data_IF_223341276915
#
_entry.id   IF_223341276915
#
_cell.length_a   1.000
_cell.length_b   1.000
_cell.length_c   1.000
_cell.angle_alpha   90.00
_cell.angle_beta   90.00
_cell.angle_gamma   90.00
#
_symmetry.space_group_name_H-M   'P 1'
#
loop_
_entity.id
_entity.type
_entity.pdbx_description
1 polymer ?
#
# COMPACT_ATOMS: atom_id res chain seq x y z
N UNK A 1 -5.20 31.79 -2.27
CA UNK A 1 -5.06 31.08 -1.60
C UNK A 1 -6.77 31.20 -1.04
N UNK A 2 -7.24 30.41 -1.39
CA UNK A 2 -8.49 29.79 -0.48
C UNK A 2 -8.25 29.50 1.02
N UNK A 3 -9.58 30.17 2.12
CA UNK A 3 -9.31 29.47 2.93
C UNK A 3 -9.10 28.15 3.00
N UNK A 4 -8.13 27.44 3.97
CA UNK A 4 -7.67 25.86 4.36
C UNK A 4 -9.19 25.34 4.68
N UNK A 5 -9.82 24.66 3.48
CA UNK A 5 -10.86 23.46 3.73
C UNK A 5 -10.61 22.87 4.45
N UNK A 6 -11.49 22.63 5.70
CA UNK A 6 -10.77 22.03 6.82
C UNK A 6 -11.24 20.57 6.08
N UNK A 7 -9.69 19.74 6.20
CA UNK A 7 -9.38 18.28 5.76
C UNK A 7 -10.36 17.39 6.56
N UNK A 8 -11.19 16.09 6.13
CA UNK A 8 -11.93 15.38 6.56
C UNK A 8 -11.82 14.71 8.02
N UNK A 9 -10.37 14.68 8.51
CA UNK A 9 -9.97 14.52 9.84
C UNK A 9 -9.59 15.27 10.65
N UNK A 10 -9.27 16.85 10.11
CA UNK A 10 -9.03 17.89 10.94
C UNK A 10 -9.79 17.84 12.61
N UNK A 11 -9.18 17.96 13.79
CA UNK A 11 -9.19 17.62 14.81
C UNK A 11 -9.65 16.48 15.28
N UNK A 12 -9.30 15.36 14.39
CA UNK A 12 -9.03 14.06 15.28
C UNK A 12 -7.23 13.71 15.62
N UNK A 13 -6.98 13.58 16.58
CA UNK A 13 -5.82 12.70 17.16
C UNK A 13 -5.79 11.65 17.48
N UNK A 14 -4.40 11.33 17.14
CA UNK A 14 -4.06 9.52 17.06
C UNK A 14 -2.94 9.26 17.30
N UNK A 15 -2.27 8.39 18.48
CA UNK A 15 -1.28 8.23 18.71
C UNK A 15 -1.07 6.32 17.83
N UNK A 16 -0.01 6.65 17.84
CA UNK A 16 1.11 5.39 16.43
C UNK A 16 1.96 4.87 17.69
N UNK A 17 1.90 3.70 17.98
CA UNK A 17 2.82 2.78 17.86
C UNK A 17 2.81 1.67 17.28
N UNK A 18 4.40 1.73 16.41
CA UNK A 18 4.29 1.00 14.96
C UNK A 18 5.81 0.48 14.88
N UNK A 19 6.32 -0.11 13.76
CA UNK A 19 7.24 -0.57 12.81
C UNK A 19 7.12 -1.07 11.33
N UNK A 20 7.75 -0.68 10.55
CA UNK A 20 7.37 -1.32 9.13
C UNK A 20 6.61 -0.74 8.39
N UNK A 21 5.62 -1.22 7.69
CA UNK A 21 4.82 -0.55 6.80
C UNK A 21 3.65 -0.52 7.12
N UNK A 22 2.76 -1.04 7.80
CA UNK A 22 1.21 -1.31 7.67
C UNK A 22 0.47 -0.14 8.74
N UNK A 23 0.71 -0.29 9.75
CA UNK A 23 0.35 0.96 10.60
C UNK A 23 1.10 2.19 10.62
N UNK A 24 2.49 2.49 9.61
CA UNK A 24 2.91 3.34 9.63
C UNK A 24 2.30 4.06 8.37
N UNK A 25 1.76 3.26 7.27
CA UNK A 25 0.89 3.77 6.02
C UNK A 25 -0.63 4.25 6.71
N UNK A 26 -1.11 3.55 7.60
CA UNK A 26 -2.26 3.91 8.08
C UNK A 26 -2.35 5.30 8.69
N UNK A 27 -1.33 5.45 9.47
CA UNK A 27 -0.42 6.45 9.88
C UNK A 27 -1.00 7.98 9.27
N UNK A 28 -0.25 7.37 8.60
CA UNK A 28 0.54 8.68 7.38
C UNK A 28 -1.06 9.39 6.30
N UNK A 29 -1.56 8.06 6.08
CA UNK A 29 -2.78 8.30 4.93
C UNK A 29 -4.03 8.58 6.01
N UNK A 30 -3.96 8.54 7.31
CA UNK A 30 -5.11 9.30 8.36
C UNK A 30 -4.19 11.05 8.45
N UNK A 31 -2.86 11.08 8.48
CA UNK A 31 -2.44 12.45 8.76
C UNK A 31 -2.58 13.22 7.09
N UNK A 32 -2.94 12.94 6.45
CA UNK A 32 -2.53 13.21 5.24
C UNK A 32 -4.30 13.84 4.99
N UNK A 33 -5.63 12.85 5.51
CA UNK A 33 -6.55 13.31 5.81
C UNK A 33 -6.96 14.05 6.36
N UNK A 34 -5.99 14.99 7.46
CA UNK A 34 -6.11 16.07 8.25
C UNK A 34 -6.04 15.81 9.92
N UNK A 35 -5.94 14.04 10.21
CA UNK A 35 -5.55 14.32 11.69
C UNK A 35 -4.16 14.61 12.07
N UNK A 36 -4.19 14.89 12.99
CA UNK A 36 -2.79 14.90 14.13
C UNK A 36 -2.57 14.11 14.54
N UNK A 37 -1.28 13.25 13.87
CA UNK A 37 -0.53 11.31 14.06
C UNK A 37 0.62 11.72 14.87
N UNK A 38 0.96 11.26 15.61
CA UNK A 38 1.55 11.17 16.91
C UNK A 38 2.24 10.09 16.65
N UNK A 39 3.33 9.78 16.13
CA UNK A 39 3.89 8.44 16.17
C UNK A 39 5.28 8.20 17.45
N UNK A 40 4.98 7.62 18.23
CA UNK A 40 5.83 7.17 19.55
C UNK A 40 7.07 6.00 19.27
N UNK A 41 8.13 6.19 18.95
CA UNK A 41 8.97 5.50 19.01
C UNK A 41 9.78 5.17 20.88
N UNK A 42 10.48 4.57 20.31
CA UNK A 42 11.79 4.03 21.46
C UNK A 42 12.71 4.98 21.63
N UNK A 43 13.43 5.58 22.48
CA UNK A 43 14.76 6.16 22.12
C UNK A 43 15.94 5.33 21.31
N UNK A 44 16.08 6.73 20.29
CA UNK A 44 16.95 5.76 19.59
C UNK A 44 16.38 5.05 18.01
N UNK A 45 14.76 5.02 18.24
CA UNK A 45 14.16 4.67 17.30
C UNK A 45 13.96 3.28 17.02
N UNK A 46 12.59 2.92 16.11
CA UNK A 46 12.08 1.42 16.10
C UNK A 46 13.00 0.74 15.28
N UNK A 47 12.55 -0.31 14.74
CA UNK A 47 13.53 -0.81 13.70
C UNK A 47 13.50 -0.37 12.55
N UNK A 48 12.51 0.30 12.19
CA UNK A 48 12.29 1.12 10.26
C UNK A 48 13.03 2.30 10.35
N UNK A 49 13.36 2.55 11.76
CA UNK A 49 13.94 4.48 11.70
C UNK A 49 15.43 4.43 10.90
N UNK A 50 16.03 3.36 10.69
CA UNK A 50 17.35 3.19 10.07
C UNK A 50 17.45 2.05 8.59
N UNK A 51 16.35 2.07 8.28
CA UNK A 51 15.66 1.00 7.43
C UNK A 51 16.36 1.42 6.05
N UNK A 52 16.79 0.56 5.40
CA UNK A 52 17.23 0.54 3.40
C UNK A 52 15.79 0.96 2.80
N UNK A 53 15.75 1.92 1.65
CA UNK A 53 16.83 2.42 0.91
C UNK A 53 17.50 3.33 1.56
N UNK A 54 18.81 3.54 2.19
CA UNK A 54 19.38 5.00 2.52
C UNK A 54 19.76 6.03 1.52
N UNK A 55 20.17 7.59 2.28
CA UNK A 55 20.91 8.22 1.73
C UNK A 55 22.49 7.79 1.50
N UNK A 56 23.73 8.61 0.84
CA UNK A 56 24.56 8.31 1.31
C UNK A 56 25.43 8.63 2.60
N UNK A 57 24.45 9.67 3.23
CA UNK A 57 24.98 10.46 4.19
C UNK A 57 24.13 9.35 5.29
N UNK A 58 23.48 8.34 5.06
CA UNK A 58 22.88 7.69 6.00
C UNK A 58 21.66 7.55 6.50
N UNK A 59 20.80 8.54 5.89
CA UNK A 59 19.57 9.19 6.14
C UNK A 59 18.46 8.10 5.57
N UNK A 60 17.47 7.55 6.64
CA UNK A 60 16.31 6.21 5.57
C UNK A 60 14.88 6.83 4.52
N UNK A 61 15.33 6.87 3.59
CA UNK A 61 14.07 7.05 2.86
C UNK A 61 13.33 6.37 3.04
N UNK A 62 13.04 5.23 3.12
CA UNK A 62 12.32 4.29 3.86
C UNK A 62 11.21 5.13 4.42
N UNK A 63 11.80 5.56 6.21
CA UNK A 63 11.08 6.04 6.94
C UNK A 63 10.40 7.06 6.58
N UNK A 64 11.05 8.39 5.82
CA UNK A 64 10.62 9.17 5.33
C UNK A 64 9.11 9.27 4.25
N UNK A 65 9.20 7.86 3.67
CA UNK A 65 8.72 7.46 2.85
C UNK A 65 7.08 7.43 3.24
N UNK A 66 6.78 6.74 4.39
CA UNK A 66 5.94 6.35 5.29
C UNK A 66 5.56 7.22 6.53
N UNK A 67 6.45 8.24 6.48
CA UNK A 67 5.63 9.08 7.96
C UNK A 67 5.59 10.05 7.47
N UNK A 68 5.42 10.78 6.68
CA UNK A 68 4.75 12.36 5.65
C UNK A 68 3.69 12.57 6.45
N UNK A 69 4.05 13.72 7.14
CA UNK A 69 3.08 14.85 8.04
C UNK A 69 2.53 14.06 9.46
N UNK A 70 2.92 13.54 9.85
CA UNK A 70 3.23 12.69 11.32
C UNK A 70 3.80 14.00 12.12
N UNK A 71 4.03 13.65 13.33
CA UNK A 71 4.38 14.09 14.24
C UNK A 71 5.81 13.14 15.16
N UNK A 72 6.71 13.26 15.66
CA UNK A 72 7.26 12.56 16.54
C UNK A 72 7.70 12.68 17.72
N UNK A 73 7.59 11.20 18.38
CA UNK A 73 7.65 11.71 19.92
C UNK A 73 8.79 10.18 20.30
N UNK A 74 10.25 10.43 20.96
CA UNK A 74 10.91 9.13 21.77
C UNK A 74 10.63 9.42 23.34
N UNK A 75 10.46 7.76 23.15
CA UNK A 75 9.76 7.81 24.97
C UNK A 75 10.84 6.34 24.77
N UNK A 76 10.84 6.53 26.39
CA UNK A 76 11.35 5.07 27.08
C UNK A 76 10.49 4.63 27.59
N UNK A 77 9.48 3.56 26.66
CA UNK A 77 8.54 2.30 26.68
C UNK A 77 8.65 1.14 27.67
N UNK A 78 9.89 0.38 27.83
CA UNK A 78 10.35 0.21 29.15
C UNK A 78 10.11 -0.02 30.39
N UNK A 79 10.04 1.58 30.73
CA UNK A 79 10.18 2.17 32.30
C UNK A 79 8.75 2.56 32.40
N UNK A 80 8.12 2.52 33.78
CA UNK A 80 6.94 2.85 33.87
C UNK A 80 6.22 4.23 33.92
N UNK A 81 7.48 4.58 33.89
CA UNK A 81 7.50 6.24 33.76
C UNK A 81 7.22 6.90 32.22
N UNK A 82 8.30 6.22 30.94
CA UNK A 82 7.79 6.28 29.76
C UNK A 82 6.15 5.61 29.45
N UNK A 83 5.57 4.61 30.11
CA UNK A 83 4.90 3.90 30.06
C UNK A 83 3.22 4.32 30.48
N UNK A 84 3.62 4.97 31.12
CA UNK A 84 2.53 6.03 32.16
C UNK A 84 2.48 7.41 30.56
N UNK A 85 3.50 7.88 30.68
CA UNK A 85 3.08 9.20 29.72
C UNK A 85 2.95 8.85 28.63
N UNK A 86 3.01 7.89 27.56
CA UNK A 86 2.26 7.61 26.68
C UNK A 86 0.91 7.24 26.47
N UNK A 87 0.94 6.25 27.85
CA UNK A 87 -0.89 5.84 28.17
C UNK A 87 -1.46 7.23 28.36
N UNK A 88 -1.45 8.25 28.78
CA UNK A 88 -1.64 9.79 29.38
C UNK A 88 -2.10 10.38 27.69
N UNK A 89 -1.05 10.14 26.60
CA UNK A 89 -0.98 11.00 25.29
C UNK A 89 -2.32 9.58 23.99
N UNK A 90 -2.39 8.41 24.84
CA UNK A 90 -3.38 7.53 24.19
C UNK A 90 -4.71 8.14 24.98
N UNK A 91 -4.92 8.64 26.16
CA UNK A 91 -5.61 8.28 27.02
C UNK A 91 -6.47 10.04 26.62
N UNK A 92 -5.22 10.67 25.79
CA UNK A 92 -5.84 12.56 25.38
C UNK A 92 -6.49 11.89 24.36
N UNK A 93 -5.75 11.10 23.56
CA UNK A 93 -6.20 11.25 21.81
C UNK A 93 -7.34 10.52 22.10
N UNK A 94 -7.88 9.44 22.22
CA UNK A 94 -9.03 8.76 22.27
C UNK A 94 -8.71 7.65 21.57
N UNK A 95 -7.96 7.32 20.56
CA UNK A 95 -7.54 6.27 19.02
C UNK A 95 -5.94 5.85 19.59
N UNK A 96 -5.95 5.05 19.69
CA UNK A 96 -4.43 4.24 19.32
C UNK A 96 -4.30 3.09 17.89
N UNK A 97 -3.85 3.03 17.43
CA UNK A 97 -3.16 2.27 16.01
C UNK A 97 -1.91 1.84 16.35
N UNK A 98 -1.54 0.48 16.25
CA UNK A 98 -0.52 -0.17 16.42
C UNK A 98 -0.12 -1.74 15.62
N UNK A 99 0.77 -2.39 15.45
CA UNK A 99 1.11 -3.39 15.27
C UNK A 99 2.36 -4.14 16.25
N UNK A 100 2.77 -3.45 17.63
CA UNK A 100 3.49 -3.84 18.53
C UNK A 100 2.28 -4.70 19.89
N UNK A 101 2.44 -5.75 19.63
CA UNK A 101 1.86 -6.77 19.59
C UNK A 101 2.30 -7.21 21.53
N UNK A 102 1.02 -7.44 22.48
CA UNK A 102 1.59 -8.36 23.69
C UNK A 102 2.19 -7.63 24.71
N UNK A 103 1.79 -6.09 24.29
CA UNK A 103 2.30 -5.39 25.71
C UNK A 103 0.82 -5.18 26.67
N UNK A 104 1.01 -5.49 28.14
CA UNK A 104 -0.12 -5.54 28.97
C UNK A 104 -0.40 -3.91 29.43
N UNK A 105 0.98 -3.21 29.27
CA UNK A 105 0.81 -1.58 29.58
C UNK A 105 -0.60 -1.14 28.65
N UNK A 106 -0.49 -1.04 27.28
CA UNK A 106 -1.27 -0.78 25.97
C UNK A 106 -2.47 -1.23 25.67
N UNK A 107 -2.79 -2.28 26.01
CA UNK A 107 -3.41 -3.52 26.37
C UNK A 107 -5.10 -2.62 26.43
N UNK A 108 -6.15 -3.24 25.34
CA UNK A 108 -7.55 -2.35 25.27
C UNK A 108 -8.05 -2.43 26.78
N UNK A 109 -7.72 -3.68 27.44
CA UNK A 109 -8.60 -3.24 28.86
C UNK A 109 -7.43 -2.45 29.85
N UNK A 110 -6.29 -2.26 29.54
CA UNK A 110 -5.61 -0.98 30.37
C UNK A 110 -5.96 -0.20 29.80
N UNK A 111 -6.20 0.35 28.73
CA UNK A 111 -6.31 2.04 27.91
C UNK A 111 -7.75 2.06 28.03
N UNK A 112 -8.54 1.40 28.04
CA UNK A 112 -9.86 1.51 28.18
C UNK A 112 -10.46 2.13 29.64
N UNK A 113 -9.94 1.89 30.71
CA UNK A 113 -9.45 2.53 32.01
C UNK A 113 -9.44 4.07 32.56
N UNK A 114 -8.59 4.35 31.38
CA UNK A 114 -7.93 5.36 31.33
C UNK A 114 -9.12 6.35 29.74
N UNK A 115 -9.62 5.59 29.50
CA UNK A 115 -10.25 6.30 28.14
C UNK A 115 -11.64 5.18 27.94
N UNK A 116 -12.50 5.30 28.38
CA UNK A 116 -13.54 3.96 28.17
C UNK A 116 -14.28 4.20 26.92
N UNK A 117 -13.96 5.39 25.84
CA UNK A 117 -14.79 5.25 24.65
C UNK A 117 -12.96 5.15 23.68
N UNK A 118 -12.38 4.84 23.60
CA UNK A 118 -10.90 4.43 23.02
C UNK A 118 -11.24 3.61 21.93
N UNK A 119 -10.78 3.84 21.14
CA UNK A 119 -10.76 3.85 19.57
C UNK A 119 -9.48 2.64 20.05
N UNK A 120 -9.05 1.55 19.47
CA UNK A 120 -7.83 0.74 19.24
C UNK A 120 -7.83 -0.11 18.15
N UNK A 121 -6.94 0.33 17.46
CA UNK A 121 -6.89 -0.64 15.95
C UNK A 121 -5.12 -1.21 16.24
N UNK A 122 -5.52 -3.11 16.22
CA UNK A 122 -4.41 -3.54 16.30
C UNK A 122 -4.08 -4.39 15.23
N UNK A 123 -2.92 -3.49 13.89
CA UNK A 123 -2.41 -5.31 13.35
C UNK A 123 -1.63 -6.22 14.10
N UNK A 124 -1.88 -7.26 13.36
CA UNK A 124 -1.30 -8.50 13.93
C UNK A 124 -0.76 -9.59 12.93
N UNK A 125 0.63 -10.19 12.55
CA UNK A 125 0.82 -11.66 12.18
C UNK A 125 -0.43 -12.49 11.53
N UNK A 126 -1.56 -13.40 12.38
CA UNK A 126 -1.70 -13.85 12.41
C UNK A 126 -2.92 -14.10 13.07
N UNK A 127 -4.21 -14.38 13.06
CA UNK A 127 -5.29 -14.84 13.95
C UNK A 127 -5.50 -15.40 15.19
N UNK A 128 -4.28 -16.51 15.03
CA UNK A 128 -4.06 -17.48 16.27
C UNK A 128 -2.88 -16.65 17.24
N UNK A 129 -2.88 -15.25 16.77
CA UNK A 129 -1.38 -14.53 17.85
C UNK A 129 -0.16 -15.09 17.71
N UNK A 130 -0.02 -15.87 16.11
CA UNK A 130 1.27 -16.01 15.60
C UNK A 130 2.04 -15.02 15.36
N UNK A 131 3.40 -15.15 15.46
CA UNK A 131 4.07 -14.24 14.25
C UNK A 131 4.14 -14.04 12.80
N UNK A 132 4.20 -13.12 11.71
CA UNK A 132 3.67 -13.18 10.45
C UNK A 132 4.02 -12.18 10.41
N UNK A 133 5.41 -11.80 8.83
CA UNK A 133 5.04 -10.62 8.33
C UNK A 133 4.94 -10.96 7.21
N UNK A 134 4.30 -9.79 6.15
CA UNK A 134 4.38 -9.83 4.38
C UNK A 134 4.44 -11.21 3.68
N UNK A 135 5.91 -11.10 3.54
CA UNK A 135 6.64 -12.03 2.59
C UNK A 135 6.09 -14.07 3.27
N UNK A 136 6.24 -13.84 4.71
CA UNK A 136 5.87 -15.15 5.46
C UNK A 136 4.10 -15.63 5.15
N UNK A 137 3.40 -14.59 5.20
CA UNK A 137 1.94 -14.65 5.18
C UNK A 137 1.51 -15.02 3.34
N UNK A 138 2.58 -14.30 3.10
CA UNK A 138 2.60 -14.31 1.03
C UNK A 138 2.92 -15.57 0.95
N UNK A 139 3.87 -16.57 1.49
CA UNK A 139 3.98 -17.42 0.95
C UNK A 139 2.92 -18.85 1.43
N UNK A 140 1.92 -18.48 2.65
CA UNK A 140 1.18 -19.58 3.24
C UNK A 140 -0.26 -19.49 2.33
N UNK A 141 -0.24 -18.55 1.23
CA UNK A 141 -1.68 -17.51 1.21
C UNK A 141 -1.61 -18.49 -0.45
N UNK A 142 -0.79 -19.13 -1.31
CA UNK A 142 -1.07 -19.66 -2.32
C UNK A 142 -0.31 -18.92 -3.72
N UNK A 143 -0.37 -17.40 -3.77
CA UNK A 143 0.22 -16.50 -4.67
C UNK A 143 1.46 -16.68 -4.99
N UNK A 144 2.14 -16.95 -4.53
CA UNK A 144 3.96 -17.24 -5.12
C UNK A 144 3.70 -18.46 -5.54
N UNK A 145 2.88 -19.85 -5.59
CA UNK A 145 2.63 -21.02 -6.07
C UNK A 145 2.04 -20.61 -7.99
N UNK A 146 1.49 -19.82 -8.04
CA UNK A 146 0.51 -19.35 -8.89
C UNK A 146 1.37 -18.06 -9.95
N UNK A 147 2.55 -16.94 -9.43
CA UNK A 147 3.41 -16.49 -10.35
C UNK A 147 4.61 -16.77 -10.44
N UNK A 148 4.40 -16.03 -12.06
CA UNK A 148 5.40 -16.23 -12.97
C UNK A 148 5.19 -17.23 -14.10
N UNK A 149 6.08 -17.62 -14.98
CA UNK A 149 6.06 -18.62 -16.47
C UNK A 149 6.13 -19.44 -15.80
N UNK A 150 5.04 -20.55 -16.80
CA UNK A 150 4.45 -22.07 -16.35
C UNK A 150 5.74 -23.10 -16.56
N UNK A 151 7.17 -22.81 -16.92
CA UNK A 151 8.12 -23.77 -16.54
C UNK A 151 8.90 -23.64 -15.29
N UNK A 152 8.05 -22.25 -14.39
CA UNK A 152 9.75 -22.07 -12.94
C UNK A 152 8.68 -23.16 -12.22
N UNK A 153 9.53 -23.92 -11.85
CA UNK A 153 8.88 -24.84 -10.84
C UNK A 153 9.09 -24.63 -9.36
N UNK A 154 10.17 -23.47 -9.14
CA UNK A 154 10.27 -22.86 -7.65
C UNK A 154 9.21 -21.96 -7.14
N UNK A 155 8.86 -21.40 -5.98
CA UNK A 155 7.87 -20.15 -5.92
C UNK A 155 7.86 -19.05 -6.06
N UNK A 156 7.71 -18.33 -6.35
CA UNK A 156 8.05 -16.84 -6.52
C UNK A 156 7.47 -15.68 -5.59
N UNK A 157 7.68 -14.80 -4.73
CA UNK A 157 7.37 -13.70 -4.00
C UNK A 157 7.49 -12.55 -4.80
N UNK A 158 6.00 -11.83 -4.30
CA UNK A 158 6.19 -10.78 -4.41
C UNK A 158 7.55 -9.89 -3.86
N UNK A 159 7.70 -8.74 -4.55
CA UNK A 159 8.71 -7.53 -3.98
C UNK A 159 7.64 -6.52 -3.40
N UNK A 160 6.66 -6.12 -3.66
CA UNK A 160 5.67 -5.13 -3.39
C UNK A 160 5.31 -6.03 -1.53
N UNK A 161 5.29 -5.39 -0.79
CA UNK A 161 4.20 -6.20 0.55
C UNK A 161 2.97 -5.44 0.33
N UNK A 162 2.35 -6.16 -0.37
CA UNK A 162 0.99 -6.19 -0.71
C UNK A 162 -0.01 -6.22 0.64
N UNK A 163 0.14 -7.32 1.30
CA UNK A 163 -0.52 -7.64 2.19
C UNK A 163 -0.85 -6.19 3.58
N UNK A 164 0.85 -6.13 4.12
CA UNK A 164 1.06 -4.70 4.56
C UNK A 164 0.46 -3.68 4.68
N UNK A 165 0.41 -3.41 2.66
CA UNK A 165 -0.03 -1.92 1.92
C UNK A 165 -1.84 -2.07 2.28
N UNK A 166 -2.56 -3.31 1.75
CA UNK A 166 -4.10 -3.45 2.21
C UNK A 166 -4.55 -3.56 3.88
N UNK A 167 -3.64 -4.22 4.56
CA UNK A 167 -4.05 -3.78 6.10
C UNK A 167 -3.25 -2.66 6.21
N UNK A 168 -2.67 -1.29 6.23
CA UNK A 168 -2.63 -0.47 6.10
C UNK A 168 -3.68 0.61 5.84
N UNK A 169 -4.27 0.22 4.38
CA UNK A 169 -5.30 0.80 3.93
C UNK A 169 -6.83 0.41 5.34
N UNK A 170 -6.95 -1.16 5.35
CA UNK A 170 -7.94 -1.56 6.14
C UNK A 170 -7.65 -0.32 7.82
N UNK A 171 -6.74 -0.44 8.32
CA UNK A 171 -6.83 0.00 9.48
C UNK A 171 -6.64 1.55 9.41
N UNK A 172 -6.15 2.40 8.20
CA UNK A 172 -7.27 4.06 7.62
C UNK A 172 -8.57 3.72 8.09
N UNK A 173 -9.53 2.47 7.41
CA UNK A 173 -10.57 2.65 7.30
C UNK A 173 -11.52 2.07 8.52
N UNK A 174 -10.85 1.55 9.14
CA UNK A 174 -11.18 0.53 10.54
C UNK A 174 -11.59 2.17 11.68
N UNK A 175 -10.19 2.82 11.85
CA UNK A 175 -10.57 4.20 12.57
C UNK A 175 -11.21 5.52 12.22
N UNK A 176 -11.24 5.61 10.28
CA UNK A 176 -12.89 5.99 10.01
C UNK A 176 -13.95 5.43 10.85
N UNK A 177 -14.32 4.42 10.18
CA UNK A 177 -15.58 3.62 10.64
C UNK A 177 -15.42 3.88 12.17
N UNK A 178 -14.97 3.42 13.37
CA UNK A 178 -14.20 3.34 14.39
C UNK A 178 -15.13 5.16 14.64
N UNK A 179 -14.33 5.79 14.63
CA UNK A 179 -15.03 7.15 14.97
C UNK A 179 -15.81 7.66 14.66
N UNK A 180 -16.86 7.20 13.16
CA UNK A 180 -18.38 7.15 13.05
C UNK A 180 -19.40 6.72 14.30
N UNK A 181 -18.67 5.08 14.29
CA UNK A 181 -19.66 4.46 15.34
C UNK A 181 -19.51 5.05 16.72
N UNK A 182 -18.48 5.77 17.03
CA UNK A 182 -18.18 6.46 18.33
C UNK A 182 -18.87 8.05 17.94
N UNK A 183 -18.83 8.51 17.22
CA UNK A 183 -19.88 9.81 17.58
C UNK A 183 -21.54 9.74 17.21
N UNK A 184 -21.62 8.01 17.06
CA UNK A 184 -23.03 7.98 17.02
C UNK A 184 -23.37 7.31 18.19
N UNK A 185 -22.98 6.70 18.98
CA UNK A 185 -23.01 5.88 20.08
C UNK A 185 -22.27 6.32 21.87
N UNK A 186 -21.23 7.26 21.63
CA UNK A 186 -20.48 7.63 22.88
C UNK A 186 -19.62 6.80 22.53
N UNK A 187 -19.54 4.99 22.03
CA UNK A 187 -18.54 4.11 22.40
C UNK A 187 -17.18 3.55 21.98
N UNK A 188 -16.36 3.64 22.04
CA UNK A 188 -15.07 3.14 21.45
C UNK A 188 -15.27 1.76 21.03
N UNK A 189 -14.29 1.36 20.37
CA UNK A 189 -14.04 0.06 19.33
C UNK A 189 -12.65 -0.66 20.02
N UNK A 190 -12.31 -1.67 20.02
CA UNK A 190 -11.51 -2.79 19.74
C UNK A 190 -11.27 -3.14 18.02
N UNK A 191 -10.21 -2.98 17.42
CA UNK A 191 -10.48 -3.79 15.99
C UNK A 191 -9.28 -4.40 15.69
N UNK A 192 -9.11 -5.47 15.38
CA UNK A 192 -7.91 -6.21 14.82
C UNK A 192 -8.16 -6.58 13.98
N UNK A 193 -6.89 -6.70 12.97
CA UNK A 193 -6.66 -6.73 11.65
C UNK A 193 -5.37 -7.72 11.44
N UNK A 194 -5.66 -8.82 11.81
CA UNK A 194 -4.45 -10.26 11.14
C UNK A 194 -3.92 -9.55 9.89
N UNK A 195 -3.05 -9.40 9.05
CA UNK A 195 -2.15 -9.77 7.67
C UNK A 195 -2.85 -11.02 7.07
N UNK A 196 -2.79 -12.36 8.07
CA UNK A 196 -3.39 -13.37 7.38
C UNK A 196 -4.68 -13.24 7.26
N UNK A 197 -5.67 -12.61 7.73
CA UNK A 197 -6.79 -12.80 7.10
C UNK A 197 -7.25 -12.14 6.39
N UNK A 198 -6.01 -10.77 5.73
CA UNK A 198 -6.24 -9.82 4.88
C UNK A 198 -6.04 -10.65 3.56
N UNK A 199 -4.85 -11.26 3.50
CA UNK A 199 -4.11 -12.05 2.36
C UNK A 199 -5.53 -13.08 1.99
N UNK A 200 -5.89 -14.08 3.17
CA UNK A 200 -6.90 -14.99 2.73
C UNK A 200 -8.42 -14.66 2.23
N UNK A 201 -8.92 -13.66 2.74
CA UNK A 201 -10.19 -13.07 2.28
C UNK A 201 -9.62 -12.57 0.81
N UNK A 202 -9.13 -11.74 0.21
CA UNK A 202 -8.09 -11.59 -0.55
C UNK A 202 -8.21 -12.71 -1.50
N UNK A 203 -7.39 -13.96 -1.50
CA UNK A 203 -7.52 -14.70 -2.35
C UNK A 203 -9.22 -15.71 -2.10
N UNK A 204 -10.22 -15.67 -1.00
CA UNK A 204 -10.90 -16.14 -1.29
C UNK A 204 -12.29 -15.44 -2.15
N UNK A 205 -12.17 -13.88 -2.19
CA UNK A 205 -13.25 -12.78 -2.82
C UNK A 205 -12.69 -12.84 -4.26
N UNK A 206 -11.42 -12.98 -4.55
CA UNK A 206 -10.70 -13.14 -5.94
C UNK A 206 -10.78 -14.37 -6.51
N UNK A 207 -11.77 -15.66 -5.49
CA UNK A 207 -11.79 -16.42 -6.42
C UNK A 207 -11.04 -17.93 -5.99
N UNK A 208 -9.96 -17.67 -5.82
CA UNK A 208 -8.50 -18.72 -6.07
C UNK A 208 -8.95 -19.63 -4.83
N UNK A 209 -9.43 -19.41 -3.40
CA UNK A 209 -9.63 -20.55 -2.69
C UNK A 209 -11.04 -20.99 -2.91
N UNK A 210 -11.65 -20.71 -3.39
CA UNK A 210 -13.11 -20.89 -4.54
C UNK A 210 -13.21 -21.58 -5.19
N UNK A 211 -12.55 -21.56 -6.25
CA UNK A 211 -12.18 -22.30 -7.36
C UNK A 211 -11.19 -23.85 -7.21
N UNK A 212 -10.80 -23.65 -6.07
CA UNK A 212 -10.00 -25.04 -5.64
C UNK A 212 -10.68 -25.77 -4.88
N UNK A 213 -11.88 -24.95 -4.15
CA UNK A 213 -12.48 -26.08 -3.49
C UNK A 213 -13.60 -26.25 -3.80
N UNK A 214 -14.44 -25.98 -5.30
CA UNK A 214 -15.19 -26.12 -5.91
C UNK A 214 -14.77 -26.95 -7.10
N UNK A 215 -13.79 -26.74 -7.83
CA UNK A 215 -13.40 -27.12 -8.92
C UNK A 215 -12.33 -28.90 -8.37
N UNK A 216 -11.66 -28.91 -7.13
CA UNK A 216 -10.81 -29.17 -7.37
C UNK A 216 -9.46 -29.44 -7.35
N UNK A 217 -9.03 -28.21 -8.43
CA UNK A 217 -7.86 -27.96 -8.47
C UNK A 217 -7.96 -26.82 -8.50
N UNK A 218 -6.38 -26.28 -8.46
CA UNK A 218 -6.10 -24.94 -7.97
C UNK A 218 -5.19 -24.09 -9.24
N UNK A 219 -5.41 -23.06 -9.81
CA UNK A 219 -5.03 -22.48 -11.28
C UNK A 219 -3.37 -22.55 -10.90
N UNK A 220 -2.90 -23.06 -12.37
CA UNK A 220 -1.52 -22.84 -12.55
C UNK A 220 -0.88 -21.68 -12.92
N UNK A 221 0.60 -21.26 -12.85
CA UNK A 221 1.16 -20.64 -13.56
C UNK A 221 0.96 -20.62 -15.31
N UNK A 222 0.76 -19.36 -15.15
CA UNK A 222 0.96 -18.42 -16.92
C UNK A 222 1.26 -17.70 -17.13
N UNK A 223 2.41 -16.67 -16.31
CA UNK A 223 3.29 -15.68 -16.54
C UNK A 223 2.47 -14.52 -16.55
N UNK A 224 2.65 -13.67 -17.84
CA UNK A 224 1.92 -13.21 -17.62
C UNK A 224 0.60 -12.67 -18.79
N UNK A 225 0.20 -13.55 -18.76
CA UNK A 225 -1.23 -13.37 -19.77
C UNK A 225 -2.28 -13.44 -18.25
N UNK A 226 -3.29 -12.99 -18.67
CA UNK A 226 -4.50 -12.75 -18.15
C UNK A 226 -5.31 -13.85 -18.01
N UNK A 227 -6.02 -14.44 -16.72
CA UNK A 227 -6.65 -15.58 -16.66
C UNK A 227 -8.18 -15.44 -17.18
N UNK A 228 -8.39 -16.06 -18.24
CA UNK A 228 -10.03 -16.09 -18.26
C UNK A 228 -10.14 -15.14 -19.43
N UNK A 229 -9.36 -14.55 -19.87
CA UNK A 229 -9.39 -13.68 -21.05
C UNK A 229 -7.99 -13.37 -21.92
N UNK A 230 -7.98 -12.95 -23.19
CA UNK A 230 -6.85 -12.30 -23.60
C UNK A 230 -5.99 -11.50 -23.16
N UNK A 231 -4.43 -11.27 -22.92
CA UNK A 231 -3.78 -10.56 -22.32
C UNK A 231 -2.42 -11.07 -22.11
N UNK A 232 -1.36 -11.07 -23.34
CA UNK A 232 -0.35 -11.10 -22.87
C UNK A 232 0.95 -9.90 -23.69
N UNK A 233 2.12 -10.26 -23.04
CA UNK A 233 3.07 -9.20 -23.10
C UNK A 233 3.83 -9.70 -24.13
N UNK A 234 4.46 -8.56 -24.99
CA UNK A 234 4.84 -8.38 -26.49
C UNK A 234 6.57 -7.77 -26.23
N UNK A 235 7.38 -8.26 -27.14
CA UNK A 235 8.44 -7.59 -27.26
C UNK A 235 8.71 -6.86 -28.96
N UNK A 236 9.17 -5.38 -28.66
CA UNK A 236 9.45 -4.83 -29.57
C UNK A 236 10.40 -5.23 -30.42
N UNK A 237 10.60 -4.06 -31.78
CA UNK A 237 12.09 -4.86 -32.63
C UNK A 237 13.37 -4.08 -31.96
N UNK A 238 13.16 -3.40 -31.02
CA UNK A 238 14.14 -2.37 -30.55
C UNK A 238 14.26 -3.00 -28.44
N UNK A 239 13.78 -3.91 -28.40
CA UNK A 239 13.46 -4.93 -27.14
C UNK A 239 12.82 -3.86 -26.11
N UNK A 240 11.73 -2.81 -26.66
CA UNK A 240 11.00 -2.71 -25.71
C UNK A 240 9.78 -3.96 -25.25
N UNK A 241 9.36 -4.12 -23.63
CA UNK A 241 8.28 -4.91 -23.53
C UNK A 241 6.55 -4.11 -23.27
N UNK A 242 5.94 -4.95 -23.66
CA UNK A 242 4.45 -4.15 -23.60
C UNK A 242 3.85 -5.40 -22.97
N UNK A 243 2.74 -4.57 -21.77
CA UNK A 243 1.31 -5.33 -21.72
C UNK A 243 0.04 -5.11 -22.36
N UNK A 244 -0.02 -6.02 -22.79
CA UNK A 244 -1.39 -5.79 -23.79
C UNK A 244 -2.50 -7.08 -23.37
N UNK A 245 -3.50 -5.68 -23.35
CA UNK A 245 -4.72 -6.56 -23.01
C UNK A 245 -6.40 -6.01 -23.55
N UNK A 246 -7.11 -7.45 -23.66
CA UNK A 246 -8.40 -7.37 -24.96
C UNK A 246 -9.19 -7.81 -24.07
N UNK A 247 -10.14 -7.61 -23.07
CA UNK A 247 -11.06 -7.76 -22.49
C UNK A 247 -12.43 -7.74 -22.69
N UNK A 248 -12.88 -7.14 -23.79
CA UNK A 248 -13.98 -7.21 -24.35
C UNK A 248 -13.89 -7.63 -26.06
N UNK A 249 -14.36 -7.97 -26.32
CA UNK A 249 -14.94 -8.21 -28.16
C UNK A 249 -14.52 -7.01 -29.09
N UNK A 250 -14.51 -5.80 -28.03
CA UNK A 250 -13.94 -4.61 -29.03
C UNK A 250 -12.77 -4.28 -29.00
N UNK A 251 -12.15 -4.54 -27.54
CA UNK A 251 -10.94 -4.72 -27.81
C UNK A 251 -10.03 -5.94 -28.71
N UNK A 252 -10.22 -7.38 -28.14
CA UNK A 252 -10.27 -8.11 -29.29
C UNK A 252 -10.02 -7.76 -30.93
N UNK A 253 -11.22 -7.36 -31.59
CA UNK A 253 -11.26 -6.38 -33.03
C UNK A 253 -10.02 -5.44 -32.86
N UNK A 254 -10.27 -4.34 -32.55
CA UNK A 254 -9.13 -3.57 -32.39
C UNK A 254 -7.60 -4.20 -32.52
N UNK A 255 -7.22 -5.21 -31.79
CA UNK A 255 -6.42 -5.50 -31.64
C UNK A 255 -5.83 -6.57 -33.09
N UNK A 256 -7.08 -7.33 -33.77
CA UNK A 256 -6.55 -7.91 -34.56
C UNK A 256 -6.82 -6.86 -35.93
N UNK A 257 -7.19 -5.62 -36.18
CA UNK A 257 -7.47 -4.71 -37.30
C UNK A 257 -5.88 -3.87 -36.96
N UNK A 258 -5.50 -3.41 -35.88
CA UNK A 258 -4.44 -3.21 -35.95
C UNK A 258 -3.35 -3.68 -36.25
N UNK A 259 -3.05 -5.10 -35.59
CA UNK A 259 -1.95 -6.01 -36.41
C UNK A 259 -2.21 -6.51 -37.60
N UNK A 260 -3.48 -6.65 -38.33
CA UNK A 260 -3.70 -6.61 -39.50
C UNK A 260 -3.90 -8.20 -39.60
N UNK A 261 -4.71 -9.08 -38.26
CA UNK A 261 -4.38 -9.83 -38.20
C UNK A 261 -5.76 -10.55 -38.24
N UNK A 262 -6.76 -10.04 -39.03
CA UNK A 262 -8.14 -10.38 -38.32
C UNK A 262 -8.52 -11.83 -39.58
N UNK A 263 -7.89 -11.67 -40.62
CA UNK A 263 -8.15 -12.75 -41.34
C UNK A 263 -7.16 -14.44 -41.40
N UNK A 264 -6.54 -14.16 -40.66
CA UNK A 264 -5.35 -15.31 -39.69
C UNK A 264 -6.30 -15.67 -38.44
N UNK A 265 -6.58 -14.91 -37.64
CA UNK A 265 -7.27 -15.58 -36.66
C UNK A 265 -8.68 -15.89 -36.72
N UNK A 266 -9.12 -15.43 -37.54
CA UNK A 266 -10.22 -16.44 -38.22
C UNK A 266 -10.04 -17.81 -38.61
N UNK A 267 -8.95 -17.66 -39.94
CA UNK A 267 -8.73 -19.00 -40.20
C UNK A 267 -8.41 -19.67 -39.03
N UNK A 268 -7.55 -19.52 -38.00
CA UNK A 268 -7.11 -20.06 -36.63
C UNK A 268 -8.56 -21.01 -35.42
N UNK A 269 -9.38 -19.67 -35.53
CA UNK A 269 -10.99 -20.34 -35.09
C UNK A 269 -11.34 -21.51 -35.66
N UNK A 270 -11.70 -21.36 -36.96
CA UNK A 270 -12.19 -22.29 -38.06
C UNK A 270 -11.29 -24.11 -37.58
N UNK A 271 -9.56 -23.37 -37.47
CA UNK A 271 -9.08 -24.47 -37.90
C UNK A 271 -9.23 -25.24 -36.44
N UNK A 272 -9.31 -24.75 -35.42
CA UNK A 272 -9.64 -24.99 -34.08
C UNK A 272 -11.11 -25.30 -33.57
N UNK A 273 -11.94 -24.80 -34.51
CA UNK A 273 -13.64 -25.25 -33.79
C UNK A 273 -13.80 -24.20 -32.88
N UNK A 274 -13.11 -22.79 -32.43
CA UNK A 274 -13.24 -22.05 -31.54
C UNK A 274 -14.13 -20.65 -31.96
N UNK A 275 -14.81 -20.23 -30.97
CA UNK A 275 -15.77 -19.22 -30.98
C UNK A 275 -14.91 -17.72 -30.31
N UNK A 276 -13.79 -16.95 -31.23
CA UNK A 276 -13.50 -16.01 -30.43
C UNK A 276 -14.14 -15.21 -29.99
N UNK A 277 -15.26 -14.65 -30.45
CA UNK A 277 -16.08 -13.95 -29.48
C UNK A 277 -16.35 -14.00 -28.00
N UNK A 278 -16.42 -15.35 -27.53
CA UNK A 278 -16.05 -15.96 -26.05
C UNK A 278 -14.86 -15.69 -26.00
N UNK A 279 -14.82 -14.86 -24.42
CA UNK A 279 -13.42 -14.52 -24.12
C UNK A 279 -12.67 -15.56 -23.18
N UNK A 280 -13.79 -17.10 -22.74
CA UNK A 280 -12.88 -18.24 -22.37
C UNK A 280 -12.02 -18.87 -23.28
N UNK A 281 -12.32 -18.97 -24.90
CA UNK A 281 -12.48 -19.49 -25.90
C UNK A 281 -10.66 -18.71 -26.13
N UNK A 282 -10.78 -17.36 -26.13
CA UNK A 282 -9.44 -16.53 -26.25
C UNK A 282 -8.50 -16.93 -25.25
N UNK A 283 -8.92 -16.81 -23.64
CA UNK A 283 -8.41 -17.30 -23.03
C UNK A 283 -7.89 -18.91 -23.32
N UNK A 284 -8.36 -19.86 -23.67
CA UNK A 284 -8.05 -21.01 -23.73
C UNK A 284 -6.90 -21.44 -25.11
N UNK A 285 -7.00 -20.36 -25.77
CA UNK A 285 -6.31 -20.55 -27.33
C UNK A 285 -5.15 -19.59 -27.49
N UNK A 286 -4.88 -18.60 -26.09
CA UNK A 286 -3.95 -17.79 -25.67
C UNK A 286 -2.87 -17.83 -26.43
N UNK A 287 -2.05 -18.76 -26.04
CA UNK A 287 -0.62 -18.94 -27.13
C UNK A 287 -0.72 -19.11 -28.34
N UNK A 288 -1.65 -19.50 -29.33
CA UNK A 288 -1.85 -19.95 -30.85
C UNK A 288 -2.29 -18.54 -30.94
N UNK A 289 -2.95 -17.74 -30.52
CA UNK A 289 -3.09 -16.30 -30.51
C UNK A 289 -2.24 -15.44 -30.65
N UNK A 290 -1.53 -15.33 -29.70
CA UNK A 290 -0.13 -14.92 -29.30
C UNK A 290 1.08 -14.85 -30.15
N UNK A 291 0.74 -16.05 -31.04
CA UNK A 291 2.21 -16.33 -31.69
C UNK A 291 1.02 -15.93 -32.95
N UNK A 292 0.00 -15.40 -33.10
CA UNK A 292 0.01 -14.51 -34.66
C UNK A 292 0.05 -12.85 -34.87
N UNK A 293 -0.08 -12.82 -33.22
CA UNK A 293 0.15 -11.15 -33.02
C UNK A 293 1.65 -10.70 -32.90
N UNK A 294 2.38 -11.51 -32.23
CA UNK A 294 3.75 -11.58 -32.03
C UNK A 294 4.42 -11.33 -33.46
N UNK A 295 4.38 -11.33 -34.54
CA UNK A 295 5.06 -11.03 -35.96
C UNK A 295 4.79 -9.89 -36.00
N UNK A 296 3.96 -8.86 -35.86
CA UNK A 296 3.56 -7.63 -35.67
C UNK A 296 4.34 -6.77 -34.59
N UNK A 297 4.31 -6.85 -33.62
CA UNK A 297 4.88 -6.25 -31.92
C UNK A 297 6.71 -6.92 -32.94
N UNK A 298 7.20 -7.51 -33.26
CA UNK A 298 8.77 -7.81 -33.25
C UNK A 298 9.13 -7.05 -34.04
N UNK A 299 8.16 -6.55 -35.39
CA UNK A 299 8.56 -6.03 -36.68
C UNK A 299 8.40 -4.46 -36.59
N UNK A 300 8.05 -4.02 -35.21
CA UNK A 300 8.23 -2.53 -34.68
C UNK A 300 8.66 -1.94 -33.77
N UNK A 301 8.89 -0.95 -33.55
CA UNK A 301 9.92 -0.53 -32.37
C UNK A 301 8.77 0.10 -31.54
N UNK A 302 9.30 0.16 -30.15
CA UNK A 302 8.54 0.70 -29.12
C UNK A 302 8.02 1.83 -29.64
N UNK A 303 8.27 2.99 -30.05
CA UNK A 303 7.43 4.18 -30.54
C UNK A 303 6.52 4.00 -31.28
N UNK A 304 6.58 3.42 -32.74
CA UNK A 304 5.48 2.86 -33.49
C UNK A 304 4.39 2.12 -33.02
N UNK A 305 4.75 1.24 -31.76
CA UNK A 305 3.90 0.23 -31.15
C UNK A 305 2.91 1.14 -30.24
N UNK A 306 3.47 2.03 -29.09
CA UNK A 306 2.68 2.91 -28.88
C UNK A 306 2.08 4.34 -29.29
N UNK A 307 2.30 4.53 -30.52
CA UNK A 307 1.69 5.56 -31.44
C UNK A 307 0.18 4.82 -31.42
N UNK A 308 0.35 2.95 -32.10
CA UNK A 308 -0.42 2.68 -33.13
C UNK A 308 -1.31 2.10 -31.99
N UNK A 309 -1.14 1.57 -30.32
CA UNK A 309 -2.00 1.19 -29.95
C UNK A 309 -3.03 2.65 -29.01
N UNK A 310 -2.07 3.76 -28.73
CA UNK A 310 -3.16 4.84 -28.55
C UNK A 310 -4.14 4.95 -29.43
N UNK A 311 -4.31 5.15 -30.57
CA UNK A 311 -5.43 4.90 -31.68
C UNK A 311 -6.67 4.29 -31.44
N UNK A 312 -6.43 3.25 -30.63
CA UNK A 312 -7.09 1.89 -30.34
C UNK A 312 -7.82 1.64 -28.91
N UNK A 313 -9.14 0.98 -28.69
CA UNK A 313 -9.44 0.75 -27.66
C UNK A 313 -8.53 -0.33 -27.34
N UNK A 314 -7.83 -1.17 -27.57
CA UNK A 314 -6.60 -2.11 -26.63
C UNK A 314 -6.50 -1.69 -25.12
N UNK A 315 -6.56 -2.28 -24.11
CA UNK A 315 -5.55 -1.62 -22.66
C UNK A 315 -4.06 -2.18 -22.64
N UNK A 316 -3.33 -1.32 -22.67
CA UNK A 316 -1.77 -1.20 -23.18
C UNK A 316 -1.03 -0.84 -21.85
N UNK A 317 0.30 -0.94 -21.44
CA UNK A 317 1.27 -0.09 -20.58
C UNK A 317 2.63 -0.66 -21.40
N UNK A 318 3.38 -0.19 -21.09
CA UNK A 318 5.24 -0.23 -20.92
C UNK A 318 5.56 -0.81 -20.05
N UNK A 319 5.85 -2.19 -20.09
CA UNK A 319 7.20 -2.04 -18.98
C UNK A 319 7.97 -1.18 -19.06
N UNK A 320 8.31 -0.68 -17.48
CA UNK A 320 9.40 0.49 -16.72
C UNK A 320 9.93 0.23 -15.43
N UNK A 321 11.49 0.38 -15.59
CA UNK A 321 12.15 0.21 -14.43
C UNK A 321 11.43 1.52 -13.80
N UNK A 322 12.02 1.28 -12.48
CA UNK A 322 11.48 2.95 -11.27
C UNK A 322 12.35 3.95 -12.13
N UNK A 323 13.68 3.95 -12.44
CA UNK A 323 14.55 4.71 -13.01
C UNK A 323 14.10 5.44 -14.06
N UNK A 324 12.96 5.07 -14.74
CA UNK A 324 12.38 5.45 -16.25
C UNK A 324 10.95 6.24 -15.90
N UNK A 325 10.44 5.58 -14.96
CA UNK A 325 8.87 6.23 -14.40
C UNK A 325 9.27 7.53 -13.35
N UNK A 326 10.07 7.51 -12.84
CA UNK A 326 10.02 8.97 -12.18
C UNK A 326 10.87 10.01 -13.09
N UNK A 327 10.58 9.79 -13.89
CA UNK A 327 11.02 10.86 -15.38
C UNK A 327 9.57 11.18 -16.17
N UNK A 328 8.67 10.24 -16.13
CA UNK A 328 7.45 9.96 -16.97
C UNK A 328 6.39 10.56 -16.00
N UNK A 329 5.69 11.75 -17.52
CA UNK A 329 4.83 12.61 -17.15
C UNK A 329 3.59 12.31 -16.21
N UNK A 330 3.32 10.95 -16.16
CA UNK A 330 2.43 10.30 -14.86
C UNK A 330 3.48 10.24 -13.86
N UNK A 331 4.00 10.59 -13.46
CA UNK A 331 4.80 11.48 -12.19
C UNK A 331 4.76 12.72 -12.21
N UNK A 332 5.81 13.53 -13.25
CA UNK A 332 6.34 14.52 -13.24
C UNK A 332 5.24 15.70 -13.80
N UNK A 333 4.16 15.45 -13.98
CA UNK A 333 2.79 16.09 -14.54
C UNK A 333 1.56 15.67 -13.10
N UNK A 334 1.67 14.74 -12.64
CA UNK A 334 0.94 14.05 -11.79
C UNK A 334 0.21 15.28 -10.63
N UNK A 335 -0.33 16.11 -10.41
CA UNK A 335 -1.13 16.55 -9.51
C UNK A 335 -0.37 16.14 -8.33
N UNK A 336 -0.96 14.72 -8.05
CA UNK A 336 -0.83 14.11 -6.82
C UNK A 336 0.79 14.28 -5.77
N UNK A 337 1.64 14.21 -7.25
CA UNK A 337 3.16 14.78 -6.75
C UNK A 337 3.63 16.20 -6.99
N UNK A 338 4.21 16.20 -5.24
CA UNK A 338 4.73 17.97 -4.87
C UNK A 338 6.43 18.04 -5.21
N UNK A 339 7.05 18.71 -5.18
CA UNK A 339 8.14 19.34 -5.03
C UNK A 339 8.04 19.20 -3.20
N UNK A 340 8.38 18.21 -2.68
CA UNK A 340 8.99 18.50 -1.24
C UNK A 340 10.42 18.45 -0.76
N UNK A 341 10.89 19.12 0.21
CA UNK A 341 11.96 19.32 0.89
C UNK A 341 12.02 18.86 2.34
N UNK A 342 12.36 17.41 1.95
CA UNK A 342 12.54 16.53 3.38
C UNK A 342 13.95 16.96 3.89
N UNK A 343 13.75 17.17 5.04
CA UNK A 343 15.43 17.92 6.25
C UNK A 343 16.23 16.01 5.94
N UNK A 344 17.61 16.72 5.65
CA UNK A 344 18.78 15.77 5.77
C UNK A 344 18.68 14.77 4.19
N UNK A 345 17.61 14.53 3.76
CA UNK A 345 17.55 13.57 2.14
C UNK A 345 17.39 14.62 1.03
N UNK A 346 16.79 15.90 1.59
CA UNK A 346 17.05 17.09 0.17
C UNK A 346 15.57 16.78 -0.65
N UNK A 347 15.60 17.47 -1.80
CA UNK A 347 14.24 17.91 -2.64
C UNK A 347 13.96 16.53 -3.46
N UNK A 348 12.82 16.30 -3.57
CA UNK A 348 12.48 15.19 -4.58
C UNK A 348 10.84 15.10 -4.62
N UNK A 349 10.21 15.16 -5.49
CA UNK A 349 8.96 14.75 -5.91
C UNK A 349 8.16 13.75 -4.88
N UNK A 350 7.34 13.90 -4.10
CA UNK A 350 6.64 13.41 -3.08
C UNK A 350 5.16 12.82 -3.28
N UNK A 351 4.08 11.64 -3.39
CA UNK A 351 3.34 11.16 -3.81
C UNK A 351 2.79 11.66 -2.21
N UNK A 352 1.68 12.50 -2.18
CA UNK A 352 0.62 13.22 -1.11
C UNK A 352 -0.42 11.52 -0.76
N UNK A 353 -1.73 12.39 -0.97
CA UNK A 353 -2.46 11.19 -0.57
C UNK A 353 -3.09 10.86 -2.19
N UNK A 354 -3.37 9.59 -2.31
CA UNK A 354 -4.06 9.29 -4.01
C UNK A 354 -5.21 9.34 -4.03
N UNK A 355 -5.77 10.38 -3.28
CA UNK A 355 -7.30 10.54 -3.85
C UNK A 355 -7.42 12.05 -3.51
N UNK A 356 -8.36 12.85 -4.84
CA UNK A 356 -8.54 14.41 -4.39
C UNK A 356 -9.96 14.35 -3.58
N UNK A 357 -9.74 15.68 -3.02
CA UNK A 357 -11.11 15.70 -2.41
C UNK A 357 -11.08 17.25 -3.04
N UNK A 358 -12.52 17.58 -3.15
CA UNK A 358 -13.04 18.02 -3.78
C UNK A 358 -12.28 18.82 -5.47
N UNK A 359 -11.63 17.76 -5.82
CA UNK A 359 -10.62 18.24 -6.54
C UNK A 359 -9.57 18.34 -6.95
N UNK A 360 -9.38 18.47 -5.11
CA UNK A 360 -7.60 18.75 -5.81
C UNK A 360 -6.85 17.31 -4.84
N UNK A 361 -5.45 17.56 -4.76
CA UNK A 361 -4.98 16.38 -3.95
C UNK A 361 -3.88 17.42 -2.53
N UNK A 362 -4.15 16.97 -1.61
CA UNK A 362 -3.43 17.34 -0.58
C UNK A 362 -1.78 17.35 -0.77
N UNK A 363 -0.77 18.50 -1.07
CA UNK A 363 0.28 18.16 -0.60
C UNK A 363 1.01 17.30 0.38
N UNK A 364 1.89 16.30 -0.24
CA UNK A 364 2.94 16.03 0.85
C UNK A 364 3.28 16.87 2.21
N UNK A 365 3.36 16.71 2.92
CA UNK A 365 4.39 16.88 4.56
C UNK A 365 5.69 16.23 4.38
N UNK A 366 6.65 17.22 4.95
CA UNK A 366 7.77 16.38 5.56
C UNK A 366 7.79 15.43 6.69
N UNK A 367 8.45 13.91 6.50
CA UNK A 367 8.32 13.25 7.74
C UNK A 367 9.17 14.00 8.93
N UNK A 368 8.86 14.03 10.07
CA UNK A 368 9.74 14.27 11.32
C UNK A 368 10.86 13.43 11.36
N UNK A 369 12.07 14.19 12.05
CA UNK A 369 13.19 13.23 12.63
C UNK A 369 12.53 12.48 13.74
N UNK A 370 13.14 11.43 14.55
CA UNK A 370 12.82 10.95 15.77
C UNK A 370 13.10 11.91 16.88
N UNK A 371 11.62 11.99 17.22
CA UNK A 371 11.67 12.89 18.39
C UNK A 371 11.87 14.17 18.74
N UNK A 372 11.77 14.88 16.86
CA UNK A 372 11.82 16.42 16.55
C UNK A 372 10.35 16.95 17.30
N UNK A 373 9.09 16.45 17.55
CA UNK A 373 8.30 17.09 18.29
C UNK A 373 7.76 16.86 20.24
N UNK A 374 9.23 15.74 20.62
CA UNK A 374 8.46 15.48 21.36
C UNK A 374 8.34 16.55 23.02
N UNK A 375 9.29 17.67 22.61
CA UNK A 375 8.42 18.79 23.77
C UNK A 375 7.71 19.22 23.21
N UNK A 376 6.68 19.48 22.24
CA UNK A 376 5.69 20.28 21.72
C UNK A 376 4.35 19.65 21.26
N UNK A 377 4.29 18.46 21.60
CA UNK A 377 3.23 17.57 21.49
C UNK A 377 3.13 17.36 23.18
N UNK A 378 4.19 17.45 24.41
CA UNK A 378 4.49 16.84 25.76
C UNK A 378 3.40 18.33 26.21
N UNK A 379 3.95 19.48 25.69
CA UNK A 379 2.81 20.98 25.76
C UNK A 379 1.30 20.83 25.11
N UNK A 380 1.55 20.43 24.35
CA UNK A 380 0.45 21.16 23.29
C UNK A 380 -0.90 19.74 24.15
N UNK A 381 -0.83 18.57 24.37
CA UNK A 381 -1.61 17.29 24.39
C UNK A 381 -1.92 17.18 25.66
N UNK A 382 -0.79 17.33 26.77
CA UNK A 382 -0.63 17.12 28.49
C UNK A 382 -0.43 18.27 29.05
N UNK A 383 -0.46 19.50 28.37
CA UNK A 383 -0.38 21.04 29.51
C UNK A 383 1.29 20.83 30.26
N UNK A 384 2.24 20.28 29.74
CA UNK A 384 3.36 19.84 30.29
C UNK A 384 4.26 21.10 30.68
N UNK A 385 4.32 21.85 31.75
CA UNK A 385 5.70 23.01 31.51
C UNK A 385 6.72 22.45 31.05
N UNK A 386 7.19 24.06 30.40
CA UNK A 386 9.12 23.10 30.22
C UNK A 386 9.93 23.06 31.11
N UNK A 387 9.59 23.07 32.90
CA UNK A 387 10.44 22.56 33.44
C UNK A 387 10.31 20.99 33.94
N UNK A 388 8.89 20.85 33.76
CA UNK A 388 8.81 19.56 34.01
C UNK A 388 8.94 18.37 33.01
N UNK A 389 8.70 19.05 31.41
CA UNK A 389 9.51 18.72 30.53
C UNK A 389 10.64 18.18 30.21
N UNK A 390 11.89 19.28 30.88
CA UNK A 390 13.30 19.13 30.96
C UNK A 390 13.26 18.03 32.02
N UNK A 391 12.43 17.90 33.19
CA UNK A 391 12.92 16.87 34.36
C UNK A 391 12.82 15.43 33.74
N UNK A 392 11.63 15.42 32.51
CA UNK A 392 11.59 14.11 31.87
C UNK A 392 12.79 13.46 31.03
N UNK A 393 13.26 14.84 30.28
CA UNK A 393 14.42 14.67 29.35
C UNK A 393 15.84 14.35 30.52
N UNK A 394 15.95 15.01 31.68
CA UNK A 394 17.09 14.59 32.69
C UNK A 394 17.29 13.10 32.99
N UNK A 395 15.83 12.84 33.30
CA UNK A 395 15.23 11.59 33.90
C UNK A 395 16.05 10.23 32.70
N UNK A 396 15.61 10.54 31.26
CA UNK A 396 15.86 9.55 30.05
C UNK A 396 14.56 8.93 29.88
N UNK A 397 13.61 9.75 30.42
CA UNK A 397 12.37 9.17 30.11
C UNK A 397 11.78 9.84 28.50
N UNK A 398 12.13 10.93 28.29
CA UNK A 398 11.48 10.98 26.95
C UNK A 398 13.37 11.81 26.35
N UNK A 399 13.40 11.48 24.85
CA UNK A 399 14.55 12.46 24.54
C UNK A 399 14.37 13.46 22.55
#
# INVERSE_FOLDING_TARGET
MTPDAARPLTGVRIVEISSFVAVPLAGMTLAQLGAEVIRVDPIGGAADYHRWPLTDSGESIYWAGLNKGKRSVAADMRSPDGQDLVQRLIADSGVLITNVAGRQWHSYEALTRLRPDLIHVEISGRADGGTGVDYTVNAGVGFPMVTGPAELAAPVNHVLPAWDVACGVYAALAVVTALRHRDATGHGQQIGIPLENVALATAGNLSFLTEAMVNGNARERIGNSVYGQYGQDFTSSDGASFMVVALTGRHFRDLTELTGTTKAVAALADTLGADFADEGERYRHREALTGVFTEWFSAHTGEEIAAALKETSVLWDRYQSFAEVVTDERVTANPMFTALSQPRIGEYLAPGLPMSIDGSYPPATPAPALGDDTAAVLCDWLGLTPEEISALTESGTVA
#
